data_IF_520274794705
#
_entry.id   IF_520274794705
#
_cell.length_a   1.000
_cell.length_b   1.000
_cell.length_c   1.000
_cell.angle_alpha   90.00
_cell.angle_beta   90.00
_cell.angle_gamma   90.00
#
_symmetry.space_group_name_H-M   'P 1'
#
loop_
_entity.id
_entity.type
_entity.pdbx_description
1 polymer ?
#
# COMPACT_ATOMS: atom_id res chain seq x y z
N UNK A 1 -0.90 -8.66 1.27
CA UNK A 1 -0.93 -7.14 1.97
C UNK A 1 -2.22 -6.92 1.42
N UNK A 2 -2.79 -6.79 -0.26
CA UNK A 2 -4.33 -7.09 -0.57
C UNK A 2 -5.38 -7.54 0.39
N UNK A 3 -5.16 -8.36 0.35
CA UNK A 3 -6.71 -9.50 0.93
C UNK A 3 -6.91 -8.99 2.59
N UNK A 4 -6.15 -8.36 3.64
CA UNK A 4 -5.99 -7.91 4.86
C UNK A 4 -6.51 -6.81 4.85
N UNK A 5 -6.06 -5.63 3.87
CA UNK A 5 -6.43 -5.09 3.53
C UNK A 5 -8.32 -4.46 2.63
N UNK A 6 -8.66 -5.71 1.85
CA UNK A 6 -9.70 -5.91 1.28
C UNK A 6 -10.68 -6.09 2.83
N UNK A 7 -10.49 -6.84 3.32
CA UNK A 7 -11.05 -7.79 5.08
C UNK A 7 -11.51 -6.31 5.44
N UNK A 8 -9.69 -5.71 6.48
CA UNK A 8 -10.07 -4.46 7.10
C UNK A 8 -11.25 -3.73 6.56
N UNK A 9 -11.27 -3.22 5.20
CA UNK A 9 -12.31 -2.29 4.78
C UNK A 9 -13.62 -2.75 4.63
N UNK A 10 -13.49 -3.75 4.52
CA UNK A 10 -15.40 -4.39 4.56
C UNK A 10 -15.92 -4.08 5.83
N UNK A 11 -14.98 -4.86 7.00
CA UNK A 11 -14.87 -4.55 8.54
C UNK A 11 -15.29 -3.46 8.88
N UNK A 12 -14.70 -2.52 8.28
CA UNK A 12 -15.02 -0.75 9.09
C UNK A 12 -15.92 -0.27 8.02
N UNK A 13 -16.75 -0.42 6.84
CA UNK A 13 -18.04 -0.60 6.52
C UNK A 13 -18.94 -1.10 7.22
N UNK A 14 -19.00 -2.49 7.56
CA UNK A 14 -19.71 -3.12 8.42
C UNK A 14 -20.40 -2.51 9.57
N UNK A 15 -18.94 -2.03 10.51
CA UNK A 15 -19.05 -0.94 11.66
C UNK A 15 -19.55 0.41 11.49
N UNK A 16 -20.19 0.72 10.54
CA UNK A 16 -20.61 1.65 10.31
C UNK A 16 -19.66 3.12 9.94
N UNK A 17 -18.65 2.77 9.68
CA UNK A 17 -17.68 3.46 9.36
C UNK A 17 -17.63 4.65 8.09
N UNK A 18 -17.73 5.86 7.80
CA UNK A 18 -17.61 6.13 5.96
C UNK A 18 -16.77 5.83 5.33
N UNK A 19 -15.94 5.34 5.82
CA UNK A 19 -14.65 5.27 4.75
C UNK A 19 -13.59 4.97 5.57
N UNK A 20 -12.44 4.70 4.95
CA UNK A 20 -11.00 4.04 5.65
C UNK A 20 -10.14 4.78 5.16
N UNK A 21 -8.74 5.12 5.80
CA UNK A 21 -7.69 5.83 5.23
C UNK A 21 -6.27 4.73 4.85
N UNK A 22 -5.96 4.93 4.08
CA UNK A 22 -4.79 3.41 3.59
C UNK A 22 -3.50 4.63 4.51
N UNK A 23 -3.28 3.81 5.58
CA UNK A 23 -1.98 4.93 6.25
C UNK A 23 -0.47 4.27 5.19
N UNK A 24 -0.09 5.05 4.51
CA UNK A 24 1.23 5.26 3.38
C UNK A 24 2.33 6.23 4.40
N UNK A 25 2.66 6.18 5.69
CA UNK A 25 3.28 7.45 6.19
C UNK A 25 3.96 6.86 7.26
N UNK A 26 4.80 7.89 8.16
CA UNK A 26 5.22 7.50 9.33
C UNK A 26 6.42 6.07 9.58
N UNK A 27 7.05 5.81 7.91
CA UNK A 27 7.80 5.03 8.45
C UNK A 27 7.60 3.76 8.44
N UNK A 28 6.17 3.62 8.52
CA UNK A 28 5.70 1.86 8.69
C UNK A 28 5.41 1.32 7.03
N UNK A 29 4.44 -0.05 6.85
CA UNK A 29 5.02 -0.70 5.96
C UNK A 29 5.32 0.09 4.55
N UNK A 30 4.00 0.56 4.10
CA UNK A 30 4.10 1.16 2.93
C UNK A 30 5.22 2.33 2.55
N UNK A 31 5.01 3.38 3.64
CA UNK A 31 6.04 3.84 3.53
C UNK A 31 7.61 3.65 3.44
N UNK A 32 8.12 2.25 3.57
CA UNK A 32 9.46 1.59 3.89
C UNK A 32 9.77 1.18 2.03
N UNK A 33 8.53 0.87 1.59
CA UNK A 33 8.34 0.57 0.33
C UNK A 33 8.75 1.68 -0.45
N UNK A 34 8.12 3.01 -0.33
CA UNK A 34 8.77 4.05 -1.04
C UNK A 34 9.60 5.22 -0.38
N UNK A 35 10.08 4.57 0.40
CA UNK A 35 11.46 5.18 0.63
C UNK A 35 12.53 4.43 -0.27
N UNK A 36 13.59 5.09 -0.91
CA UNK A 36 14.77 4.62 -1.48
C UNK A 36 15.63 3.90 -0.15
N UNK A 37 15.62 5.01 0.50
CA UNK A 37 16.77 4.26 1.97
C UNK A 37 16.28 3.07 2.62
N UNK A 38 15.59 2.96 2.82
CA UNK A 38 14.27 1.26 3.18
C UNK A 38 14.63 0.76 2.37
N UNK A 39 13.78 1.06 0.81
CA UNK A 39 13.74 -0.13 -0.40
C UNK A 39 14.98 -0.43 -1.09
N UNK A 40 15.75 -1.31 -0.79
CA UNK A 40 16.71 -2.30 -1.39
C UNK A 40 16.67 -3.05 -2.56
N UNK A 41 15.47 -3.35 -2.29
CA UNK A 41 14.96 -4.55 -3.55
C UNK A 41 15.21 -4.26 -4.69
N UNK A 42 15.62 -5.53 -5.38
CA UNK A 42 16.06 -5.44 -6.87
C UNK A 42 15.02 -6.00 -7.77
N UNK A 43 13.59 -6.77 -6.78
CA UNK A 43 12.22 -6.82 -8.12
C UNK A 43 11.79 -6.00 -8.43
N UNK A 44 10.39 -6.11 -8.84
CA UNK A 44 9.37 -5.55 -9.40
C UNK A 44 8.82 -4.27 -8.01
N UNK A 45 9.68 -4.81 -7.10
CA UNK A 45 8.61 -3.47 -5.85
C UNK A 45 9.88 -3.20 -5.47
N UNK A 46 11.09 -2.83 -6.01
CA UNK A 46 11.80 -1.81 -5.67
C UNK A 46 12.97 -1.37 -7.16
N UNK A 47 14.11 -0.40 -7.20
CA UNK A 47 14.62 0.13 -8.11
C UNK A 47 13.69 1.69 -8.32
N UNK A 48 13.24 1.63 -9.44
CA UNK A 48 12.49 3.00 -10.03
C UNK A 48 11.28 3.37 -8.65
N UNK A 49 10.67 4.47 -9.21
CA UNK A 49 10.02 5.32 -8.28
C UNK A 49 8.67 4.41 -8.26
N UNK A 50 8.33 3.82 -9.74
CA UNK A 50 7.09 3.02 -10.00
C UNK A 50 6.86 2.05 -9.60
N UNK A 51 8.11 0.82 -9.28
CA UNK A 51 8.48 0.14 -8.78
C UNK A 51 7.54 0.36 -7.30
N UNK A 52 8.40 0.70 -6.65
CA UNK A 52 8.35 1.31 -5.07
C UNK A 52 6.73 1.70 -4.38
N UNK A 53 6.24 2.25 -5.70
CA UNK A 53 4.63 2.49 -5.33
C UNK A 53 3.96 1.79 -5.55
N UNK A 54 4.61 0.28 -6.75
CA UNK A 54 3.58 -0.72 -6.92
C UNK A 54 2.61 -0.99 -5.72
N UNK A 55 3.27 -1.40 -4.64
CA UNK A 55 2.73 -1.82 -3.66
C UNK A 55 1.39 -1.22 -2.86
N UNK A 56 1.49 0.33 -2.90
CA UNK A 56 0.57 1.29 -2.19
C UNK A 56 -0.26 1.63 -3.42
N UNK A 57 0.02 1.30 -4.82
CA UNK A 57 -1.18 1.48 -6.27
C UNK A 57 -1.97 0.04 -6.04
N UNK A 58 -1.34 -1.00 -5.68
CA UNK A 58 -1.82 -2.32 -5.65
C UNK A 58 -2.97 -2.39 -4.10
N UNK A 59 -2.57 -1.71 -3.04
CA UNK A 59 -3.92 -1.40 -1.70
C UNK A 59 -4.78 -0.69 -2.30
N UNK A 60 -4.62 0.52 -3.03
CA UNK A 60 -6.02 1.26 -3.31
C UNK A 60 -6.34 0.99 -4.16
N UNK A 61 -5.98 -0.11 -5.17
CA UNK A 61 -7.11 -0.65 -6.03
C UNK A 61 -6.52 -0.03 -7.52
N UNK A 62 -5.74 0.96 -7.41
CA UNK A 62 -4.92 1.00 -8.64
C UNK A 62 -3.56 0.09 -9.88
N UNK A 63 -4.89 -0.44 -10.15
CA UNK A 63 -3.97 -1.35 -11.54
C UNK A 63 -3.16 -0.67 -12.22
N UNK A 64 -2.36 -0.05 -12.87
CA UNK A 64 -1.55 0.05 -13.68
C UNK A 64 -2.41 -1.52 -14.89
N UNK A 65 -3.01 -0.30 -15.94
CA UNK A 65 -3.30 -1.47 -17.00
C UNK A 65 -1.89 -0.89 -18.21
#
# INVERSE_FOLDING_TARGET
MLPISEKASANAITAGFDGVEIHGANGYLLEQFLKDGANQRTDEYGGSVENRARLLLEVVGGRER
#
